data_IF_153287880845
#
_entry.id   IF_153287880845
#
_cell.length_a   1.000
_cell.length_b   1.000
_cell.length_c   1.000
_cell.angle_alpha   90.00
_cell.angle_beta   90.00
_cell.angle_gamma   90.00
#
_symmetry.space_group_name_H-M   'P 1'
#
loop_
_entity.id
_entity.type
_entity.pdbx_description
1 polymer ?
#
# COMPACT_ATOMS: atom_id res chain seq x y z
N UNK A 1 26.59 16.69 -24.43
CA UNK A 1 26.82 17.87 -23.70
C UNK A 1 26.40 17.35 -22.66
N UNK A 2 27.30 16.68 -21.50
CA UNK A 2 26.98 16.30 -20.13
C UNK A 2 27.11 17.31 -19.26
N UNK A 3 26.16 17.28 -18.04
CA UNK A 3 26.44 18.15 -16.90
C UNK A 3 25.38 17.30 -16.42
N UNK A 4 26.29 17.15 -15.24
CA UNK A 4 26.21 15.95 -14.04
C UNK A 4 26.11 17.37 -13.26
N UNK A 5 25.16 17.23 -11.92
CA UNK A 5 24.74 18.43 -11.29
C UNK A 5 24.77 17.34 -9.77
N UNK A 6 25.78 17.17 -8.99
CA UNK A 6 25.62 16.80 -7.78
C UNK A 6 25.97 17.51 -7.02
N UNK A 7 25.08 17.82 -5.86
CA UNK A 7 24.83 18.69 -4.69
C UNK A 7 24.16 17.57 -3.53
N UNK A 8 25.16 17.23 -2.94
CA UNK A 8 24.48 16.24 -1.91
C UNK A 8 24.62 17.45 -0.17
N UNK A 9 23.66 16.60 0.23
CA UNK A 9 23.46 17.17 1.96
C UNK A 9 23.67 15.65 2.91
N UNK A 10 23.87 14.95 3.40
CA UNK A 10 23.78 13.95 4.29
C UNK A 10 22.93 14.47 4.87
N UNK A 11 21.70 13.76 5.67
CA UNK A 11 21.31 13.79 6.94
C UNK A 11 21.15 12.43 7.35
N UNK A 12 22.53 12.15 8.62
CA UNK A 12 22.98 11.35 9.13
C UNK A 12 21.30 10.83 10.11
N UNK A 13 21.20 9.57 10.00
CA UNK A 13 19.94 8.33 10.56
C UNK A 13 20.92 8.64 12.43
N UNK A 14 19.45 9.24 13.05
CA UNK A 14 19.98 8.99 14.52
C UNK A 14 19.66 7.83 14.83
N UNK A 15 20.69 6.94 14.54
CA UNK A 15 20.60 5.39 15.30
C UNK A 15 21.01 5.60 17.06
N UNK A 16 20.16 5.32 17.52
CA UNK A 16 19.70 5.06 19.44
C UNK A 16 21.30 4.10 19.49
N UNK A 17 22.23 4.62 19.95
CA UNK A 17 23.42 3.86 20.14
C UNK A 17 22.77 2.57 21.73
N UNK A 18 22.29 1.45 21.48
CA UNK A 18 21.98 0.94 22.67
C UNK A 18 24.01 0.30 22.80
N UNK A 19 24.19 0.63 24.24
CA UNK A 19 25.44 0.19 24.63
C UNK A 19 25.87 -1.04 24.59
N UNK A 20 26.60 -1.38 24.18
CA UNK A 20 27.37 -3.07 24.14
C UNK A 20 27.81 -3.11 25.49
N UNK A 21 27.11 -3.73 26.36
CA UNK A 21 27.37 -4.82 27.32
C UNK A 21 28.70 -5.53 27.36
N UNK A 22 29.68 -5.86 27.90
CA UNK A 22 30.22 -7.21 27.40
C UNK A 22 29.98 -8.10 28.16
N UNK A 23 30.14 -9.23 27.63
CA UNK A 23 29.49 -10.15 28.33
C UNK A 23 30.11 -11.00 29.42
N UNK A 24 29.28 -10.58 30.35
CA UNK A 24 30.05 -11.44 31.76
C UNK A 24 29.64 -12.80 31.57
N UNK A 25 31.29 -13.35 32.00
CA UNK A 25 31.42 -15.01 31.39
C UNK A 25 30.96 -14.99 32.74
N UNK A 26 30.22 -14.95 33.74
CA UNK A 26 29.40 -15.33 34.87
C UNK A 26 28.05 -15.82 34.36
N UNK A 27 27.92 -16.88 34.50
CA UNK A 27 26.88 -17.47 34.00
C UNK A 27 25.74 -17.05 35.27
N UNK A 28 25.57 -16.87 36.29
CA UNK A 28 24.39 -15.98 37.34
C UNK A 28 24.38 -14.52 36.83
N UNK A 29 24.99 -13.70 36.08
CA UNK A 29 24.55 -12.38 35.82
C UNK A 29 24.64 -12.04 34.28
N UNK A 30 24.32 -13.49 33.21
CA UNK A 30 23.85 -13.43 32.04
C UNK A 30 22.28 -12.69 32.19
N UNK A 31 22.32 -11.33 31.88
CA UNK A 31 20.71 -10.85 31.26
C UNK A 31 20.20 -11.91 30.05
N UNK A 32 19.50 -12.42 30.44
CA UNK A 32 17.96 -13.17 29.18
C UNK A 32 18.39 -12.93 27.99
N UNK A 33 18.04 -12.76 26.59
CA UNK A 33 18.14 -11.94 25.11
C UNK A 33 17.08 -11.48 25.32
N UNK A 34 15.98 -10.41 25.06
CA UNK A 34 14.61 -10.05 25.24
C UNK A 34 14.05 -11.53 24.28
N UNK A 35 13.07 -11.74 24.48
CA UNK A 35 12.22 -12.62 23.85
C UNK A 35 11.47 -12.16 22.78
N UNK A 36 12.12 -12.20 21.73
CA UNK A 36 10.84 -11.07 20.35
C UNK A 36 9.27 -11.89 20.84
N UNK A 37 8.96 -10.67 20.18
CA UNK A 37 7.44 -11.83 20.27
C UNK A 37 7.00 -12.11 19.39
N UNK A 38 6.31 -13.68 19.72
CA UNK A 38 5.93 -14.23 18.76
C UNK A 38 5.14 -14.05 17.39
N UNK A 39 5.47 -14.07 16.15
CA UNK A 39 5.09 -13.75 14.76
C UNK A 39 3.94 -14.35 14.90
N UNK A 40 2.96 -13.40 15.19
CA UNK A 40 1.61 -14.32 14.44
C UNK A 40 1.38 -14.99 13.06
N UNK A 41 0.76 -15.99 12.55
CA UNK A 41 1.24 -16.68 11.63
C UNK A 41 -0.12 -15.76 10.53
N UNK A 42 -0.09 -15.35 9.63
CA UNK A 42 -0.38 -14.87 8.72
C UNK A 42 -1.51 -15.45 7.82
N UNK A 43 -3.33 -14.89 7.56
CA UNK A 43 -4.02 -15.88 6.99
C UNK A 43 -3.77 -15.81 5.66
N UNK A 44 -3.69 -17.02 5.35
CA UNK A 44 -3.70 -17.47 3.99
C UNK A 44 -4.79 -16.58 3.16
N UNK A 45 -5.81 -16.44 3.75
CA UNK A 45 -6.87 -15.84 3.13
C UNK A 45 -6.93 -14.56 2.68
N UNK A 46 -6.71 -13.59 1.82
CA UNK A 46 -6.71 -11.93 1.49
C UNK A 46 -7.94 -12.10 0.66
N UNK A 47 -8.76 -11.07 1.25
CA UNK A 47 -10.01 -9.98 0.64
C UNK A 47 -9.66 -9.00 -0.38
N UNK A 48 -9.68 -8.15 -1.02
CA UNK A 48 -9.32 -7.53 -1.67
C UNK A 48 -10.35 -6.44 -2.54
N UNK A 49 -10.28 -5.42 -3.00
CA UNK A 49 -11.50 -5.13 -4.12
C UNK A 49 -11.05 -3.76 -4.53
N UNK A 50 -11.73 -2.99 -5.58
CA UNK A 50 -11.81 -1.55 -6.13
C UNK A 50 -12.58 -1.36 -6.74
N UNK A 51 -13.05 0.33 -6.53
CA UNK A 51 -14.39 0.91 -6.69
C UNK A 51 -14.24 2.03 -7.45
N UNK A 52 -13.97 2.42 -8.87
CA UNK A 52 -14.00 3.68 -9.89
C UNK A 52 -15.13 4.28 -9.71
N UNK A 53 -15.92 5.03 -9.70
CA UNK A 53 -17.21 5.73 -9.11
C UNK A 53 -17.00 7.50 -9.75
N UNK A 54 -18.15 7.86 -10.33
CA UNK A 54 -17.75 9.04 -11.29
C UNK A 54 -19.12 9.77 -10.91
N UNK A 55 -18.92 11.59 -11.07
CA UNK A 55 -20.22 12.11 -11.11
C UNK A 55 -19.44 13.32 -12.08
N UNK A 56 -20.02 13.44 -13.41
CA UNK A 56 -19.76 14.14 -14.39
C UNK A 56 -20.95 15.46 -14.21
N UNK A 57 -21.04 16.90 -14.62
CA UNK A 57 -21.86 17.63 -14.58
C UNK A 57 -21.66 18.34 -15.93
N UNK A 58 -23.30 18.40 -16.82
CA UNK A 58 -23.09 19.12 -17.92
C UNK A 58 -23.91 20.32 -17.59
N UNK A 59 -23.37 21.61 -17.84
CA UNK A 59 -23.83 23.06 -17.99
C UNK A 59 -24.89 23.38 -19.39
N UNK A 60 -25.12 22.48 -20.39
CA UNK A 60 -25.91 22.72 -21.35
C UNK A 60 -27.46 22.21 -20.56
N UNK A 61 -27.34 21.41 -19.57
CA UNK A 61 -28.59 20.60 -18.73
C UNK A 61 -29.44 20.04 -19.82
N UNK A 62 -28.81 18.76 -20.56
CA UNK A 62 -29.56 18.22 -21.22
C UNK A 62 -30.77 17.41 -21.08
N UNK A 63 -32.27 17.33 -21.38
CA UNK A 63 -32.81 16.07 -21.15
C UNK A 63 -32.62 14.74 -20.80
N UNK A 64 -30.85 14.73 -21.36
CA UNK A 64 -30.71 13.12 -21.25
C UNK A 64 -29.41 13.12 -20.43
N UNK A 65 -29.83 11.76 -20.26
CA UNK A 65 -28.01 11.72 -19.00
C UNK A 65 -26.46 11.21 -19.34
N UNK A 66 -27.53 10.93 -20.91
CA UNK A 66 -25.97 10.23 -21.61
C UNK A 66 -25.31 11.14 -22.35
N UNK A 67 -24.16 10.98 -22.76
CA UNK A 67 -23.15 11.85 -23.23
C UNK A 67 -22.34 10.69 -24.92
N UNK A 68 -22.12 11.15 -26.00
CA UNK A 68 -21.71 10.55 -26.79
C UNK A 68 -20.63 9.65 -26.57
N UNK A 69 -20.51 8.09 -26.06
CA UNK A 69 -20.01 6.70 -25.97
C UNK A 69 -18.63 6.78 -26.82
N UNK A 70 -18.63 7.58 -28.22
CA UNK A 70 -17.59 6.90 -28.69
C UNK A 70 -16.25 7.79 -27.88
N UNK A 71 -16.51 9.22 -27.53
CA UNK A 71 -15.72 10.06 -26.85
C UNK A 71 -14.96 9.81 -25.53
N UNK A 72 -15.82 9.16 -24.44
CA UNK A 72 -15.82 8.72 -23.09
C UNK A 72 -15.97 7.78 -22.21
N UNK A 73 -15.19 7.45 -21.87
CA UNK A 73 -15.07 6.22 -21.08
C UNK A 73 -15.98 6.14 -20.05
N UNK A 74 -16.61 7.92 -19.64
CA UNK A 74 -17.75 7.95 -18.34
C UNK A 74 -19.29 8.70 -19.52
N UNK A 75 -19.95 7.81 -19.88
CA UNK A 75 -20.79 8.70 -20.60
C UNK A 75 -21.94 9.24 -20.14
N UNK A 76 -22.27 8.58 -18.85
CA UNK A 76 -22.97 9.25 -18.09
C UNK A 76 -22.92 10.52 -16.97
N UNK A 77 -23.80 11.42 -17.23
CA UNK A 77 -23.62 12.46 -16.62
C UNK A 77 -24.69 12.52 -15.42
N UNK A 78 -24.77 14.30 -14.53
CA UNK A 78 -25.55 14.95 -13.77
C UNK A 78 -25.93 13.65 -12.91
N UNK A 79 -25.55 12.68 -12.89
CA UNK A 79 -26.01 11.38 -11.88
C UNK A 79 -24.41 10.78 -11.04
N UNK A 80 -24.54 10.21 -10.19
CA UNK A 80 -23.71 9.23 -9.43
C UNK A 80 -23.62 7.81 -10.34
N UNK A 81 -22.55 7.45 -11.16
CA UNK A 81 -21.95 6.43 -11.62
C UNK A 81 -21.29 5.63 -10.97
N UNK A 82 -20.94 4.43 -11.02
CA UNK A 82 -20.36 3.38 -11.06
C UNK A 82 -19.58 2.96 -12.08
N UNK A 83 -18.13 3.12 -12.60
CA UNK A 83 -17.54 2.69 -13.92
C UNK A 83 -16.90 1.20 -13.66
N UNK A 84 -15.88 0.76 -12.68
CA UNK A 84 -15.55 -0.27 -12.36
C UNK A 84 -15.73 -1.04 -11.29
N UNK A 85 -16.43 -2.46 -10.81
CA UNK A 85 -16.20 -2.68 -9.22
C UNK A 85 -15.49 -4.19 -9.42
N UNK A 86 -14.37 -4.01 -8.92
CA UNK A 86 -13.97 -5.36 -8.77
C UNK A 86 -13.90 -6.15 -7.22
N UNK A 87 -14.19 -6.97 -6.89
CA UNK A 87 -14.02 -8.31 -6.09
C UNK A 87 -13.13 -9.41 -5.55
N UNK A 88 -12.04 -9.31 -5.18
CA UNK A 88 -11.06 -10.40 -5.54
C UNK A 88 -11.18 -11.12 -4.17
N UNK A 89 -10.41 -12.64 -4.23
CA UNK A 89 -9.98 -13.16 -3.05
C UNK A 89 -8.60 -14.28 -3.33
N UNK A 90 -7.44 -13.78 -2.49
CA UNK A 90 -6.53 -14.22 -2.75
C UNK A 90 -5.87 -15.63 -1.84
N UNK A 91 -5.82 -16.50 -1.92
CA UNK A 91 -5.15 -17.77 -0.90
C UNK A 91 -3.82 -17.88 -1.34
N UNK A 92 -3.38 -17.67 -0.05
CA UNK A 92 -1.77 -17.87 0.20
C UNK A 92 -1.22 -18.90 1.03
N UNK A 93 -0.33 -20.11 0.41
CA UNK A 93 -0.10 -20.66 1.63
C UNK A 93 1.45 -21.56 1.01
N UNK A 94 2.73 -21.69 1.91
CA UNK A 94 3.51 -22.25 1.17
C UNK A 94 3.26 -23.61 0.57
N UNK A 95 2.01 -24.26 0.68
CA UNK A 95 1.97 -25.30 0.12
C UNK A 95 1.76 -25.26 -1.23
N UNK A 96 1.33 -24.43 -1.90
CA UNK A 96 0.35 -24.15 -3.29
C UNK A 96 0.76 -23.09 -3.76
N UNK A 97 2.18 -23.76 -4.42
CA UNK A 97 2.71 -22.43 -5.99
C UNK A 97 1.77 -22.72 -6.82
N UNK A 98 0.85 -21.56 -7.21
CA UNK A 98 0.10 -21.27 -8.42
C UNK A 98 1.03 -20.60 -9.20
#
# INVERSE_FOLDING_TARGET
MKHLLTLGLALSATGTALAQTTPTTDPALAVPAPTAPAQATPNPLTFYGFIDGYYGYDFKKPDTQDRPGFLYSHDRQNEFTVNQGLVGMRYQDDNVRG
#
